data_IF_116992608714
#
_entry.id   IF_116992608714
#
_cell.length_a   1.000
_cell.length_b   1.000
_cell.length_c   1.000
_cell.angle_alpha   90.00
_cell.angle_beta   90.00
_cell.angle_gamma   90.00
#
_symmetry.space_group_name_H-M   'P 1'
#
loop_
_entity.id
_entity.type
_entity.pdbx_description
1 polymer ?
#
# COMPACT_ATOMS: atom_id res chain seq x y z
N UNK A 1 9.73 -6.93 0.76
CA UNK A 1 8.90 -5.62 0.71
C UNK A 1 9.97 -4.39 0.65
N UNK A 2 9.92 -3.51 -0.24
CA UNK A 2 10.41 -1.93 -0.05
C UNK A 2 9.35 -0.95 -1.07
N UNK A 3 9.70 0.08 -0.12
CA UNK A 3 9.15 1.52 -0.34
C UNK A 3 9.53 2.35 -0.27
N UNK A 4 9.19 3.81 -1.19
CA UNK A 4 9.61 4.58 -1.34
C UNK A 4 9.05 5.80 -1.98
N UNK A 5 9.51 7.05 -2.59
CA UNK A 5 9.04 8.28 -2.55
C UNK A 5 9.11 8.02 -4.25
N UNK A 6 7.57 8.47 -5.29
CA UNK A 6 7.70 8.29 -6.21
C UNK A 6 8.87 6.79 -7.05
N UNK A 7 8.99 6.32 -6.22
CA UNK A 7 9.61 4.88 -7.12
C UNK A 7 8.73 3.74 -7.49
N UNK A 8 8.38 3.87 -8.73
CA UNK A 8 7.78 3.07 -9.81
C UNK A 8 7.94 0.93 -9.94
N UNK A 9 9.03 1.31 -8.91
CA UNK A 9 10.02 -0.38 -8.83
C UNK A 9 9.61 -0.31 -7.45
N UNK A 10 9.15 0.44 -6.56
CA UNK A 10 8.97 -0.20 -4.92
C UNK A 10 7.59 -1.07 -5.24
N UNK A 11 7.84 -1.54 -4.32
CA UNK A 11 6.74 -2.45 -3.74
C UNK A 11 5.30 -1.33 -2.95
N UNK A 12 5.19 -0.48 -2.04
CA UNK A 12 4.62 0.53 -1.88
C UNK A 12 5.16 1.92 -2.44
N UNK A 13 4.35 2.75 -3.12
CA UNK A 13 4.52 4.33 -3.63
C UNK A 13 4.30 5.56 -2.86
N UNK A 14 4.78 6.25 -2.71
CA UNK A 14 4.16 7.28 -1.72
C UNK A 14 4.70 8.53 -2.96
N UNK A 15 3.20 8.87 -3.34
CA UNK A 15 3.64 10.19 -4.43
C UNK A 15 4.70 11.92 -4.02
N UNK A 16 4.71 11.82 -4.89
CA UNK A 16 5.99 13.13 -4.05
C UNK A 16 5.24 14.52 -3.94
N UNK A 17 3.39 14.56 -4.35
CA UNK A 17 2.85 15.48 -3.40
C UNK A 17 2.69 15.10 -2.37
N UNK A 18 1.91 13.51 -1.73
CA UNK A 18 1.72 13.29 -0.55
C UNK A 18 3.00 13.39 0.39
N UNK A 19 4.10 13.40 -0.13
CA UNK A 19 5.65 13.45 0.60
C UNK A 19 6.01 15.02 0.92
N UNK A 20 5.65 15.94 0.03
CA UNK A 20 5.82 17.05 0.43
C UNK A 20 4.77 17.88 1.73
N UNK A 21 3.59 17.31 1.00
CA UNK A 21 2.17 18.20 1.77
C UNK A 21 1.93 17.47 3.16
N UNK A 22 3.03 15.99 3.40
CA UNK A 22 3.04 15.22 4.57
C UNK A 22 1.23 14.41 4.86
N UNK A 23 0.20 14.42 3.50
CA UNK A 23 -0.77 13.81 3.87
C UNK A 23 -1.46 13.65 2.38
N UNK A 24 -2.12 12.33 2.82
CA UNK A 24 -2.93 11.56 1.35
C UNK A 24 -2.44 10.55 1.76
N UNK A 25 -2.60 9.92 0.67
CA UNK A 25 -2.52 8.35 0.79
C UNK A 25 -0.89 7.61 0.16
N UNK A 26 -1.36 6.21 0.28
CA UNK A 26 -0.05 5.22 0.06
C UNK A 26 -0.31 4.17 -1.34
N UNK A 27 0.60 3.51 -2.16
CA UNK A 27 -0.23 3.17 -3.11
C UNK A 27 0.43 1.82 -3.20
N UNK A 28 -0.01 0.69 -2.72
CA UNK A 28 0.01 -0.95 -2.87
C UNK A 28 0.28 -1.35 -4.27
N UNK A 29 1.18 -1.68 -4.66
CA UNK A 29 1.26 -1.98 -6.09
C UNK A 29 1.58 -3.75 -6.74
N UNK A 30 1.66 -4.22 -5.08
CA UNK A 30 2.30 -5.91 -5.61
C UNK A 30 0.56 -6.64 -5.79
N UNK A 31 -0.59 -5.65 -5.91
CA UNK A 31 -2.02 -6.72 -6.34
C UNK A 31 -2.06 -6.68 -8.01
N UNK A 32 -2.06 -8.30 -7.89
CA UNK A 32 -2.04 -8.88 -9.89
C UNK A 32 -3.38 -8.55 -9.73
N UNK A 33 -3.35 -8.21 -11.61
CA UNK A 33 -4.46 -7.38 -12.38
C UNK A 33 -5.96 -8.49 -12.10
N UNK A 34 -6.02 -10.18 -11.72
CA UNK A 34 -6.59 -10.89 -11.48
C UNK A 34 -7.32 -11.20 -9.79
N UNK A 35 -6.44 -10.43 -9.06
CA UNK A 35 -7.00 -10.12 -7.38
C UNK A 35 -8.42 -9.94 -6.87
N UNK A 36 -8.94 -10.50 -6.30
CA UNK A 36 -10.43 -10.34 -5.20
C UNK A 36 -10.31 -9.34 -4.84
N UNK A 37 -10.68 -7.91 -5.48
CA UNK A 37 -10.66 -6.69 -4.43
C UNK A 37 -11.50 -7.23 -3.16
N UNK A 38 -12.08 -7.61 -3.03
CA UNK A 38 -12.65 -7.34 -1.11
C UNK A 38 -11.54 -8.06 -0.66
N UNK A 39 -10.95 -9.37 -1.01
CA UNK A 39 -9.61 -9.89 -0.45
C UNK A 39 -8.45 -9.05 0.18
N UNK A 40 -7.99 -7.99 -1.16
CA UNK A 40 -7.09 -7.59 -0.91
C UNK A 40 -7.37 -6.03 0.06
N UNK A 41 -8.72 -5.29 -0.32
CA UNK A 41 -9.13 -4.39 0.80
C UNK A 41 -9.04 -5.00 1.86
N UNK A 42 -9.80 -6.22 2.74
CA UNK A 42 -9.63 -6.92 3.81
C UNK A 42 -8.46 -6.96 4.18
N UNK A 43 -7.52 -7.35 3.45
CA UNK A 43 -6.05 -8.10 4.14
C UNK A 43 -5.32 -6.62 4.50
N UNK A 44 -5.40 -5.17 3.42
CA UNK A 44 -5.21 -4.01 3.86
C UNK A 44 -5.33 -3.18 5.12
N UNK A 45 -6.44 -3.36 5.58
CA UNK A 45 -6.81 -3.05 6.21
C UNK A 45 -7.08 -3.58 7.58
N UNK A 46 -6.79 -5.28 7.43
CA UNK A 46 -6.81 -5.56 8.90
C UNK A 46 -5.06 -5.44 9.39
N UNK A 47 -4.11 -5.58 8.73
CA UNK A 47 -2.50 -5.23 8.58
C UNK A 47 -2.52 -4.16 9.11
N UNK A 48 -3.22 -2.70 8.86
CA UNK A 48 -2.77 -1.63 8.56
C UNK A 48 -3.49 -1.19 9.93
N UNK A 49 -4.60 -1.45 9.86
CA UNK A 49 -5.81 -0.39 10.65
C UNK A 49 -6.37 -0.85 12.45
N UNK A 50 -5.50 -3.04 11.95
CA UNK A 50 -6.39 -3.39 13.59
C UNK A 50 -5.06 -4.41 13.79
N UNK A 51 -3.99 -4.03 13.25
CA UNK A 51 -2.78 -4.32 13.53
C UNK A 51 -2.43 -5.96 13.87
N UNK A 52 -3.28 -6.88 12.89
CA UNK A 52 -3.37 -8.25 12.53
C UNK A 52 -1.99 -8.86 11.68
N UNK A 53 -1.29 -9.56 12.51
CA UNK A 53 -0.11 -10.18 12.28
C UNK A 53 -0.69 -11.52 11.64
N UNK A 54 0.20 -11.82 10.65
CA UNK A 54 0.04 -13.01 10.23
C UNK A 54 1.04 -14.14 10.96
N UNK A 55 0.26 -15.12 12.09
CA UNK A 55 1.16 -16.33 12.76
C UNK A 55 1.86 -16.66 12.24
#
# INVERSE_FOLDING_TARGET
FKAGIANRGASIRISRQVSEEKCGYLEDRRPASNCDPYAVTDIIVRTVCLGEKDS
#
